data_IF_916095132077
#
_entry.id   IF_916095132077
#
_cell.length_a   1.000
_cell.length_b   1.000
_cell.length_c   1.000
_cell.angle_alpha   90.00
_cell.angle_beta   90.00
_cell.angle_gamma   90.00
#
_symmetry.space_group_name_H-M   'P 1'
#
loop_
_entity.id
_entity.type
_entity.pdbx_description
1 polymer ?
#
# COMPACT_ATOMS: atom_id res chain seq x y z
N UNK A 1 54.04 -62.50 56.50
CA UNK A 1 53.40 -62.77 55.42
C UNK A 1 51.95 -62.40 55.40
N UNK A 2 51.65 -61.99 54.59
CA UNK A 2 49.61 -61.64 54.29
C UNK A 2 48.80 -61.16 54.79
N UNK A 3 48.39 -60.20 54.64
CA UNK A 3 47.43 -59.60 53.25
C UNK A 3 46.52 -58.42 53.81
N UNK A 4 46.59 -57.48 53.33
CA UNK A 4 45.53 -57.38 52.34
C UNK A 4 44.05 -56.93 52.58
N UNK A 5 43.78 -55.62 51.83
CA UNK A 5 42.18 -55.69 51.71
C UNK A 5 41.45 -54.78 52.52
N UNK A 6 40.58 -53.45 52.44
CA UNK A 6 40.53 -52.79 51.06
C UNK A 6 39.77 -51.57 51.64
N UNK A 7 39.86 -50.38 50.62
CA UNK A 7 39.06 -49.15 50.85
C UNK A 7 37.40 -48.75 51.09
N UNK A 8 37.75 -48.10 51.96
CA UNK A 8 36.21 -47.16 52.41
C UNK A 8 35.11 -46.81 51.25
N UNK A 9 34.12 -47.53 50.98
CA UNK A 9 33.01 -47.20 50.42
C UNK A 9 32.74 -45.80 51.33
N UNK A 10 32.50 -44.43 50.96
CA UNK A 10 31.23 -43.73 50.76
C UNK A 10 31.31 -42.31 49.73
N UNK A 11 30.54 -42.57 49.15
CA UNK A 11 30.24 -42.01 47.70
C UNK A 11 29.65 -40.59 48.00
N UNK A 12 30.13 -40.04 47.94
CA UNK A 12 29.29 -38.57 48.40
C UNK A 12 28.97 -37.29 47.04
N UNK A 13 27.80 -38.11 46.44
CA UNK A 13 27.22 -37.20 45.40
C UNK A 13 26.94 -35.86 45.61
N UNK A 14 28.15 -34.96 45.42
CA UNK A 14 27.81 -34.25 44.96
C UNK A 14 27.28 -33.46 43.88
N UNK A 15 25.98 -32.75 44.15
CA UNK A 15 25.18 -32.30 42.89
C UNK A 15 25.34 -31.19 42.65
N UNK A 16 26.53 -30.93 41.31
CA UNK A 16 26.72 -29.97 40.56
C UNK A 16 25.41 -29.37 40.20
N UNK A 17 24.83 -28.65 40.61
CA UNK A 17 23.83 -27.52 39.56
C UNK A 17 24.79 -26.45 38.71
N UNK A 18 24.48 -27.35 37.34
CA UNK A 18 24.82 -26.34 36.58
C UNK A 18 23.40 -25.33 36.35
N UNK A 19 23.83 -23.95 37.09
CA UNK A 19 23.29 -23.20 36.51
C UNK A 19 22.91 -22.40 34.69
N UNK A 20 22.71 -23.55 34.39
CA UNK A 20 22.34 -22.66 32.70
C UNK A 20 21.73 -21.58 32.60
N UNK A 21 22.61 -20.52 32.56
CA UNK A 21 22.49 -18.77 32.04
C UNK A 21 21.70 -19.12 30.80
N UNK A 22 20.86 -19.34 30.61
CA UNK A 22 19.95 -19.11 29.08
C UNK A 22 19.79 -17.99 29.52
N UNK A 23 20.53 -17.10 27.91
CA UNK A 23 21.06 -15.87 27.71
C UNK A 23 19.69 -15.59 26.96
N UNK A 24 18.36 -14.71 27.11
CA UNK A 24 17.23 -14.50 26.54
C UNK A 24 18.10 -13.47 25.94
N UNK A 25 19.02 -13.45 24.67
CA UNK A 25 18.89 -13.13 23.84
C UNK A 25 17.36 -12.07 23.28
N UNK A 26 17.03 -11.07 23.50
CA UNK A 26 15.52 -10.63 22.92
C UNK A 26 15.89 -11.28 21.24
N UNK A 27 14.97 -12.36 21.01
CA UNK A 27 14.59 -12.66 19.88
C UNK A 27 13.98 -11.24 18.95
N UNK A 28 14.42 -10.48 18.46
CA UNK A 28 14.21 -9.24 17.79
C UNK A 28 13.22 -9.90 16.45
N UNK A 29 11.86 -10.25 16.77
CA UNK A 29 10.85 -11.04 16.09
C UNK A 29 11.22 -9.26 14.85
N UNK A 30 11.72 -9.88 13.89
CA UNK A 30 12.09 -8.72 12.82
C UNK A 30 10.40 -9.05 12.00
N UNK A 31 9.77 -8.00 11.56
CA UNK A 31 8.69 -8.30 10.76
C UNK A 31 9.10 -8.90 9.33
N UNK A 32 8.71 -9.35 8.53
CA UNK A 32 9.01 -10.65 7.26
C UNK A 32 8.86 -8.99 6.16
N UNK A 33 10.12 -8.64 5.53
CA UNK A 33 10.14 -7.66 4.97
C UNK A 33 8.96 -7.98 3.52
N UNK A 34 8.49 -7.03 3.01
CA UNK A 34 7.52 -7.04 2.09
C UNK A 34 8.11 -6.40 0.72
N UNK A 35 9.51 -6.58 0.65
CA UNK A 35 10.69 -6.57 -0.14
C UNK A 35 10.49 -7.77 -1.13
N UNK A 36 10.02 -7.47 -2.90
CA UNK A 36 10.51 -8.52 -3.97
C UNK A 36 11.76 -9.62 -3.32
N UNK A 37 11.67 -11.06 -3.25
CA UNK A 37 12.80 -11.86 -3.13
C UNK A 37 13.58 -11.73 -4.79
N UNK A 38 12.50 -11.64 -5.96
CA UNK A 38 13.34 -11.59 -7.14
C UNK A 38 14.32 -11.01 -7.34
N UNK A 39 15.50 -11.92 -7.87
CA UNK A 39 16.85 -11.49 -7.69
C UNK A 39 17.25 -10.10 -8.61
N UNK A 40 16.17 -10.09 -9.30
CA UNK A 40 16.55 -8.61 -10.07
C UNK A 40 15.54 -6.94 -9.14
N UNK A 41 14.52 -7.87 -8.49
CA UNK A 41 13.70 -6.87 -7.77
C UNK A 41 14.20 -6.14 -6.15
N UNK A 42 15.00 -6.22 -6.20
CA UNK A 42 15.58 -5.80 -4.26
C UNK A 42 16.86 -4.78 -4.30
N UNK A 43 17.24 -3.88 -5.78
CA UNK A 43 18.47 -3.45 -6.05
C UNK A 43 18.52 -2.09 -6.46
N UNK A 44 18.86 -1.17 -5.81
CA UNK A 44 19.09 0.40 -5.88
C UNK A 44 20.77 0.31 -6.26
N UNK A 45 20.97 1.35 -7.45
CA UNK A 45 22.28 1.32 -7.94
C UNK A 45 23.20 2.90 -7.43
N UNK A 46 23.99 2.77 -7.29
CA UNK A 46 25.09 4.01 -7.21
C UNK A 46 26.65 4.38 -7.57
N UNK A 47 27.00 5.21 -8.38
CA UNK A 47 28.01 4.53 -9.21
C UNK A 47 29.40 4.46 -8.26
N UNK A 48 29.28 5.42 -6.72
CA UNK A 48 30.41 5.36 -6.39
C UNK A 48 30.64 3.68 -4.94
N UNK A 49 29.20 3.68 -4.68
CA UNK A 49 29.22 3.44 -3.59
C UNK A 49 28.31 1.35 -3.92
N UNK A 50 28.08 1.64 -5.45
CA UNK A 50 27.86 0.22 -5.81
C UNK A 50 26.05 0.21 -5.63
N UNK A 51 26.07 -1.69 -5.80
CA UNK A 51 24.66 -1.68 -5.15
C UNK A 51 24.45 -2.14 -3.76
N UNK A 52 23.01 -1.43 -3.87
CA UNK A 52 22.29 -1.24 -2.79
C UNK A 52 21.11 -2.64 -2.56
N UNK A 53 21.62 -3.27 -1.53
CA UNK A 53 20.27 -4.36 -1.52
C UNK A 53 19.27 -4.08 -0.15
N UNK A 54 17.96 -4.08 -0.76
CA UNK A 54 17.11 -3.83 0.06
C UNK A 54 16.51 -4.90 1.20
N UNK A 55 16.97 -6.45 0.25
CA UNK A 55 15.65 -7.75 0.72
C UNK A 55 16.96 -8.53 1.77
N UNK A 56 18.18 -8.23 1.64
CA UNK A 56 19.14 -9.22 2.42
C UNK A 56 19.13 -9.16 3.69
N UNK A 57 18.68 -8.05 4.40
CA UNK A 57 18.28 -8.43 6.11
C UNK A 57 17.26 -8.46 6.26
N UNK A 58 16.19 -8.66 5.23
CA UNK A 58 14.99 -9.28 5.29
C UNK A 58 14.13 -7.98 6.39
N UNK A 59 14.10 -7.13 6.94
CA UNK A 59 14.01 -5.61 7.40
C UNK A 59 13.26 -4.69 7.31
N UNK A 60 13.75 -4.27 5.28
CA UNK A 60 12.65 -3.21 4.92
C UNK A 60 11.57 -3.58 4.86
N UNK A 61 10.57 -2.56 5.37
CA UNK A 61 8.64 -2.97 4.85
C UNK A 61 8.61 -1.48 4.56
N UNK A 62 7.85 -1.38 3.28
CA UNK A 62 7.08 -0.31 2.98
C UNK A 62 5.64 -0.39 3.37
N UNK A 63 4.93 0.65 4.58
CA UNK A 63 3.59 1.07 4.49
C UNK A 63 2.82 1.76 3.92
N UNK A 64 2.16 2.38 4.41
CA UNK A 64 1.06 3.44 3.85
C UNK A 64 1.81 4.43 4.44
N UNK A 65 1.93 4.67 5.21
CA UNK A 65 2.90 6.11 6.00
C UNK A 65 4.68 6.20 6.19
N UNK A 66 5.33 5.12 6.22
CA UNK A 66 6.43 5.19 6.05
C UNK A 66 7.43 3.84 5.38
N UNK A 67 8.58 3.60 5.18
CA UNK A 67 9.59 2.88 4.65
C UNK A 67 10.60 2.79 5.89
N UNK A 68 10.54 1.69 6.80
CA UNK A 68 11.60 1.40 7.69
C UNK A 68 12.25 0.19 7.43
N UNK A 69 13.29 0.31 8.22
CA UNK A 69 13.99 -0.91 8.13
C UNK A 69 15.87 -0.52 7.72
N UNK A 70 17.04 -1.27 7.36
CA UNK A 70 17.79 -0.80 6.58
C UNK A 70 18.47 -1.78 5.38
N UNK A 71 18.62 -1.04 4.31
CA UNK A 71 18.89 -1.80 3.08
C UNK A 71 20.58 -2.01 3.21
N UNK A 72 22.00 -2.41 2.86
CA UNK A 72 22.85 -3.04 2.85
C UNK A 72 23.20 -2.71 1.63
N UNK A 73 24.58 -2.18 1.73
CA UNK A 73 25.47 -1.80 0.78
C UNK A 73 26.67 -2.78 0.54
N UNK A 74 27.21 -2.96 -0.60
CA UNK A 74 28.74 -3.58 -0.56
C UNK A 74 29.98 -2.41 0.09
N UNK A 75 29.64 -1.63 -0.24
CA UNK A 75 30.81 -0.68 0.19
C UNK A 75 30.73 0.62 1.33
N UNK A 76 29.27 0.49 1.66
CA UNK A 76 29.32 1.45 2.94
C UNK A 76 28.81 1.31 3.91
N UNK A 77 28.92 -0.43 4.80
CA UNK A 77 27.51 -0.60 5.59
C UNK A 77 26.02 -0.82 5.22
N UNK A 78 25.06 0.28 6.19
CA UNK A 78 23.71 0.43 5.99
C UNK A 78 23.23 1.53 5.61
N UNK A 79 22.32 1.61 4.82
CA UNK A 79 21.43 2.82 4.36
C UNK A 79 19.96 2.49 5.61
N UNK A 80 20.43 3.16 6.83
CA UNK A 80 19.03 3.24 7.64
C UNK A 80 17.78 3.90 6.91
N UNK A 81 16.50 3.79 6.98
CA UNK A 81 15.56 4.13 6.13
C UNK A 81 14.55 5.24 7.08
N UNK A 82 14.72 4.87 8.61
CA UNK A 82 14.39 5.31 9.94
C UNK A 82 15.14 5.19 10.97
N UNK A 83 15.22 6.44 12.13
CA UNK A 83 15.36 6.59 13.50
C UNK A 83 15.19 5.10 14.11
N UNK A 84 14.07 4.51 13.94
CA UNK A 84 13.68 3.46 14.77
C UNK A 84 14.08 2.16 14.43
N UNK A 85 13.86 1.78 13.23
CA UNK A 85 14.87 0.37 13.36
C UNK A 85 16.55 0.67 13.97
N UNK A 86 17.36 1.13 14.10
CA UNK A 86 18.49 1.76 14.77
C UNK A 86 18.78 2.35 16.09
N UNK A 87 17.27 2.71 16.45
CA UNK A 87 17.04 2.95 18.12
C UNK A 87 17.53 4.06 18.09
N UNK A 88 17.84 5.42 17.43
CA UNK A 88 18.00 6.49 17.37
C UNK A 88 17.30 7.77 17.42
N UNK A 89 16.04 7.75 17.22
CA UNK A 89 14.59 8.55 17.76
C UNK A 89 14.67 9.26 18.61
N UNK A 90 15.58 9.25 19.28
CA UNK A 90 15.38 9.94 20.54
C UNK A 90 16.38 11.16 20.57
N UNK A 91 17.85 10.66 19.81
CA UNK A 91 18.55 11.45 19.47
C UNK A 91 18.68 12.51 18.72
N UNK A 92 18.03 12.09 16.83
CA UNK A 92 18.11 12.13 15.98
C UNK A 92 16.57 11.57 15.20
N UNK A 93 15.40 12.36 15.08
CA UNK A 93 14.80 12.17 14.28
C UNK A 93 14.43 12.09 12.99
N UNK A 94 14.64 11.49 12.22
CA UNK A 94 14.12 10.88 10.83
C UNK A 94 13.53 10.09 10.32
N UNK A 95 13.72 10.14 8.79
CA UNK A 95 12.53 8.73 8.37
C UNK A 95 12.11 8.69 7.09
N UNK A 96 12.63 7.89 6.01
CA UNK A 96 11.47 8.13 4.63
C UNK A 96 9.68 7.34 5.04
N UNK A 97 9.26 8.51 4.59
CA UNK A 97 7.60 9.14 4.63
C UNK A 97 7.02 8.42 3.05
N UNK A 98 6.18 7.96 2.65
CA UNK A 98 5.40 7.35 2.01
C UNK A 98 4.13 8.27 2.23
N UNK A 99 3.86 8.77 1.19
CA UNK A 99 2.38 9.72 1.13
C UNK A 99 0.72 8.93 0.99
N UNK A 100 0.71 7.63 1.03
CA UNK A 100 -0.22 6.46 1.01
C UNK A 100 -0.13 6.65 -0.58
N UNK A 101 0.44 7.34 -1.25
CA UNK A 101 0.21 7.18 -3.08
C UNK A 101 1.27 6.71 -3.59
N UNK A 102 2.43 6.32 -2.75
CA UNK A 102 3.48 5.97 -3.17
C UNK A 102 4.49 7.08 -3.58
N UNK A 103 4.73 8.14 -2.95
CA UNK A 103 5.65 9.45 -3.00
C UNK A 103 6.62 9.28 -2.32
N UNK A 104 8.15 9.07 -1.86
CA UNK A 104 8.87 9.01 -0.96
C UNK A 104 9.18 10.74 -0.95
N UNK A 105 9.03 10.50 0.61
CA UNK A 105 9.81 11.82 1.22
C UNK A 105 10.63 11.79 2.02
N UNK A 106 11.38 12.90 3.08
CA UNK A 106 11.93 12.72 4.31
C UNK A 106 13.68 11.91 3.82
N UNK A 107 13.89 11.23 4.82
CA UNK A 107 15.45 11.22 4.79
C UNK A 107 15.89 9.60 5.56
N UNK A 108 17.03 8.95 4.93
CA UNK A 108 17.73 8.16 5.24
C UNK A 108 18.70 7.84 5.62
N UNK A 109 19.66 7.42 6.43
CA UNK A 109 20.88 8.02 7.01
C UNK A 109 21.98 6.57 6.78
N UNK A 110 23.35 6.86 6.69
CA UNK A 110 24.48 6.65 6.61
C UNK A 110 25.48 7.16 7.21
N UNK A 111 26.09 6.41 8.17
CA UNK A 111 27.27 6.81 8.86
C UNK A 111 28.62 7.52 8.37
N UNK A 112 28.93 6.91 7.22
CA UNK A 112 30.00 7.23 5.93
C UNK A 112 29.55 8.29 5.10
N UNK A 113 27.71 8.59 4.88
CA UNK A 113 28.44 9.03 3.91
C UNK A 113 26.70 10.56 4.27
N UNK A 114 26.42 10.14 5.27
CA UNK A 114 25.78 11.05 6.01
C UNK A 114 24.21 11.07 5.21
N UNK A 115 23.57 11.90 5.21
CA UNK A 115 22.01 12.23 4.99
C UNK A 115 21.59 11.77 3.29
N UNK A 116 20.93 10.87 2.95
CA UNK A 116 19.68 10.80 1.71
C UNK A 116 18.60 11.18 1.83
N UNK A 117 18.79 12.03 0.79
CA UNK A 117 16.68 12.55 0.42
C UNK A 117 16.57 12.17 -0.59
N UNK A 118 15.11 11.78 -0.44
CA UNK A 118 14.22 11.07 -1.14
C UNK A 118 13.18 12.15 -2.27
N UNK A 119 13.35 13.14 -2.04
CA UNK A 119 12.74 13.90 -2.20
C UNK A 119 12.95 15.72 -1.86
N UNK A 120 13.35 16.32 -3.37
CA UNK A 120 13.89 17.55 -3.38
C UNK A 120 13.37 18.47 -2.63
N UNK A 121 11.96 18.40 -2.68
CA UNK A 121 11.41 19.22 -2.33
C UNK A 121 11.70 19.43 -0.60
N UNK A 122 12.46 18.11 0.26
CA UNK A 122 13.28 18.13 1.26
C UNK A 122 14.53 19.00 1.71
N UNK A 123 15.08 19.39 0.47
CA UNK A 123 15.64 20.83 1.07
C UNK A 123 15.96 22.06 0.12
N UNK A 124 14.55 22.29 -0.31
CA UNK A 124 13.99 23.51 -1.69
C UNK A 124 15.25 23.52 -3.13
N UNK A 125 15.37 22.43 -3.08
CA UNK A 125 16.43 22.41 -4.19
C UNK A 125 15.53 22.91 -6.03
N UNK A 126 16.74 22.99 -6.85
CA UNK A 126 16.51 23.40 -7.78
C UNK A 126 15.74 22.11 -8.99
N UNK A 127 16.36 21.24 -8.67
CA UNK A 127 16.86 20.12 -9.52
C UNK A 127 15.48 19.21 -8.74
N UNK A 128 14.10 19.00 -9.72
CA UNK A 128 13.42 18.36 -9.20
C UNK A 128 13.54 16.69 -9.43
N UNK A 129 13.25 16.05 -7.91
CA UNK A 129 13.88 14.33 -7.87
C UNK A 129 12.71 13.69 -7.17
N UNK A 130 11.92 12.66 -7.29
CA UNK A 130 11.67 11.71 -6.17
C UNK A 130 11.72 10.23 -6.24
N UNK A 131 11.77 9.53 -5.15
CA UNK A 131 11.33 8.38 -5.13
C UNK A 131 9.81 7.96 -5.30
N UNK A 132 9.49 7.17 -6.08
CA UNK A 132 8.26 6.67 -6.44
C UNK A 132 8.10 5.58 -6.38
N UNK A 133 6.76 4.69 -5.83
CA UNK A 133 6.33 3.53 -5.88
C UNK A 133 4.85 3.37 -6.39
N UNK A 134 5.23 2.34 -7.91
CA UNK A 134 3.73 2.65 -8.77
C UNK A 134 3.11 1.25 -8.31
N UNK A 135 1.34 1.53 -8.93
CA UNK A 135 0.66 0.04 -8.41
C UNK A 135 0.86 -1.45 -8.56
N UNK A 136 1.67 -1.64 -9.02
CA UNK A 136 2.54 -2.83 -8.95
C UNK A 136 4.21 -3.02 -7.85
N UNK A 137 3.56 -2.16 -7.25
CA UNK A 137 4.90 -2.20 -6.24
C UNK A 137 6.50 -1.74 -6.74
N UNK A 138 6.70 -1.53 -8.00
CA UNK A 138 7.95 -0.96 -8.14
C UNK A 138 8.75 0.44 -8.14
N UNK A 139 9.40 0.24 -7.38
CA UNK A 139 9.76 1.64 -7.26
C UNK A 139 10.51 2.76 -8.37
N UNK A 140 10.88 3.59 -8.59
CA UNK A 140 11.55 4.58 -9.43
C UNK A 140 12.09 5.89 -9.37
N UNK A 141 12.50 6.49 -10.09
CA UNK A 141 13.18 7.98 -9.57
C UNK A 141 14.43 7.81 -9.21
N UNK A 142 14.85 8.53 -8.22
CA UNK A 142 16.43 8.83 -7.77
C UNK A 142 15.89 9.20 -6.27
N UNK A 143 17.11 9.08 -5.16
CA UNK A 143 17.50 9.70 -4.37
C UNK A 143 18.63 10.52 -4.18
N UNK A 144 19.02 11.66 -3.49
CA UNK A 144 20.11 12.14 -3.45
C UNK A 144 21.19 12.08 -1.95
N UNK A 145 22.18 12.25 -2.45
CA UNK A 145 23.45 12.25 -1.33
C UNK A 145 24.78 13.13 -1.66
N UNK A 146 25.01 14.17 -0.68
CA UNK A 146 25.72 15.26 -1.15
C UNK A 146 27.56 15.14 -1.46
N UNK A 147 27.51 13.13 -1.29
CA UNK A 147 28.70 12.87 -1.27
C UNK A 147 28.63 12.08 -2.77
N UNK A 148 28.19 10.94 -2.08
CA UNK A 148 28.02 9.67 -3.50
C UNK A 148 26.94 10.00 -4.69
N UNK A 149 26.24 11.43 -4.79
CA UNK A 149 24.97 11.41 -5.46
C UNK A 149 24.03 11.14 -5.62
N UNK A 150 23.82 10.60 -7.01
CA UNK A 150 22.08 9.94 -7.10
C UNK A 150 22.46 8.54 -7.03
N UNK A 151 21.20 8.18 -6.38
CA UNK A 151 21.18 6.50 -6.24
C UNK A 151 19.61 6.33 -7.17
N UNK A 152 20.12 5.08 -7.71
CA UNK A 152 18.63 4.92 -8.55
C UNK A 152 17.77 3.79 -8.09
N UNK A 153 16.49 3.75 -8.10
CA UNK A 153 15.76 2.81 -7.38
C UNK A 153 15.08 1.79 -8.72
N UNK A 154 15.73 2.20 -9.99
CA UNK A 154 15.39 1.31 -11.41
C UNK A 154 16.27 1.55 -12.53
N UNK A 155 16.45 0.30 -13.29
CA UNK A 155 17.31 0.61 -14.64
C UNK A 155 16.66 1.58 -15.49
N UNK A 156 14.86 1.43 -15.69
CA UNK A 156 13.92 2.04 -16.23
C UNK A 156 14.06 3.61 -15.63
N UNK A 157 14.09 4.14 -16.38
CA UNK A 157 14.80 5.85 -16.31
C UNK A 157 13.75 6.97 -17.30
N UNK A 158 12.13 7.19 -17.06
CA UNK A 158 11.35 8.06 -17.29
C UNK A 158 11.89 9.50 -17.77
N UNK A 159 13.06 10.04 -17.18
CA UNK A 159 13.76 11.28 -17.52
C UNK A 159 15.09 11.27 -17.73
N UNK A 160 15.38 10.12 -18.45
CA UNK A 160 16.93 9.77 -18.65
C UNK A 160 17.27 8.60 -19.28
N UNK A 161 18.39 8.32 -19.24
CA UNK A 161 18.59 7.02 -20.08
C UNK A 161 18.63 5.88 -19.40
N UNK A 162 17.42 5.01 -20.32
CA UNK A 162 17.57 3.59 -19.79
C UNK A 162 18.53 2.71 -19.46
N UNK A 163 18.70 2.08 -18.87
CA UNK A 163 20.11 1.14 -18.62
C UNK A 163 19.72 -0.09 -18.54
N UNK A 164 18.22 -0.80 -18.59
CA UNK A 164 17.48 -2.07 -18.36
C UNK A 164 17.91 -3.30 -19.86
N UNK A 165 18.50 -2.90 -20.67
CA UNK A 165 19.04 -3.28 -21.65
C UNK A 165 20.67 -4.12 -21.25
N UNK A 166 21.09 -3.18 -20.38
CA UNK A 166 22.39 -3.90 -19.91
C UNK A 166 22.82 -4.14 -18.54
N UNK A 167 21.46 -3.77 -17.57
CA UNK A 167 21.89 -3.79 -16.31
C UNK A 167 20.01 -4.09 -15.60
N UNK A 168 19.06 -5.08 -15.98
CA UNK A 168 18.10 -4.85 -15.45
C UNK A 168 18.12 -5.24 -13.56
N UNK A 169 17.54 -3.72 -13.14
CA UNK A 169 17.29 -4.04 -11.60
C UNK A 169 16.38 -3.05 -11.53
N UNK A 170 15.78 -3.55 -10.16
CA UNK A 170 14.42 -2.16 -9.49
C UNK A 170 14.69 -2.62 -7.97
N UNK A 171 13.87 -1.57 -7.30
CA UNK A 171 13.70 -2.08 -6.05
C UNK A 171 12.08 -2.58 -6.00
N UNK A 172 11.48 -3.51 -5.93
CA UNK A 172 9.95 -3.65 -5.44
C UNK A 172 9.54 -4.29 -4.15
N UNK A 173 8.19 -4.13 -3.75
CA UNK A 173 7.60 -4.26 -2.50
C UNK A 173 5.79 -4.76 -2.99
N UNK A 174 5.78 -5.76 -1.90
CA UNK A 174 4.42 -5.78 -2.14
C UNK A 174 3.35 -5.35 -1.67
N UNK A 175 3.77 -3.88 -1.29
CA UNK A 175 3.24 -2.44 -1.08
C UNK A 175 2.99 -2.27 -2.06
N UNK A 176 1.36 -1.42 -2.23
CA UNK A 176 0.71 -0.86 -3.59
C UNK A 176 0.00 0.11 -3.20
N UNK A 177 0.01 1.34 -4.15
CA UNK A 177 -1.06 2.14 -3.60
C UNK A 177 -2.54 1.51 -3.76
N UNK A 178 -3.29 1.94 -2.59
CA UNK A 178 -4.75 0.88 -3.33
C UNK A 178 -5.43 2.23 -2.32
N UNK A 179 -6.43 2.38 -2.92
CA UNK A 179 -8.27 2.92 -2.48
C UNK A 179 -9.12 2.07 -1.77
N UNK A 180 -9.15 2.62 -0.74
CA UNK A 180 -10.36 1.71 -0.17
C UNK A 180 -11.77 2.14 -0.24
N UNK A 181 -12.92 1.30 -0.49
CA UNK A 181 -14.11 1.42 -0.58
C UNK A 181 -15.78 1.03 0.42
N UNK A 182 -16.25 1.89 0.35
CA UNK A 182 -17.60 1.72 1.38
C UNK A 182 -18.81 1.72 0.49
N UNK A 183 -20.00 0.99 1.16
CA UNK A 183 -21.08 1.55 -0.25
C UNK A 183 -22.20 1.66 0.97
N UNK A 184 -23.06 2.14 0.63
CA UNK A 184 -24.64 2.48 1.43
C UNK A 184 -25.64 2.27 0.51
N UNK A 185 -26.48 1.15 1.08
CA UNK A 185 -27.89 0.95 0.34
C UNK A 185 -29.27 2.02 0.91
N UNK A 186 -29.58 2.28 -0.23
CA UNK A 186 -30.64 3.12 -0.37
C UNK A 186 -31.91 2.78 0.32
N UNK A 187 -32.73 2.99 1.08
CA UNK A 187 -34.55 2.34 1.48
C UNK A 187 -34.66 2.08 0.25
N UNK A 188 -36.16 1.55 0.19
CA UNK A 188 -36.78 0.69 -0.76
C UNK A 188 -37.89 2.00 -1.83
N UNK A 189 -37.72 2.24 -2.76
CA UNK A 189 -38.45 3.13 -3.53
C UNK A 189 -39.62 2.69 -4.30
N UNK A 190 -40.80 3.37 -4.19
CA UNK A 190 -42.05 2.90 -5.30
C UNK A 190 -41.91 3.61 -6.31
N UNK A 191 -42.17 3.23 -7.66
CA UNK A 191 -42.16 3.97 -8.97
C UNK A 191 -43.64 4.88 -8.99
N UNK A 192 -45.18 3.75 -8.04
CA UNK A 192 -46.36 4.27 -8.60
C UNK A 192 -46.88 3.27 -9.42
N UNK A 193 -46.13 2.97 -10.61
CA UNK A 193 -47.00 2.10 -11.60
C UNK A 193 -46.46 0.80 -11.20
N UNK A 194 -48.02 0.42 -11.79
CA UNK A 194 -48.57 -0.95 -11.11
C UNK A 194 -48.39 -2.15 -12.14
N UNK A 195 -47.48 -1.52 -13.36
CA UNK A 195 -47.03 -2.43 -14.40
C UNK A 195 -45.13 -2.64 -14.19
N UNK A 196 -44.84 -2.04 -13.69
CA UNK A 196 -43.88 -1.64 -13.18
C UNK A 196 -43.39 -0.92 -14.20
N UNK A 197 -41.59 -0.05 -14.14
CA UNK A 197 -41.18 1.02 -14.73
C UNK A 197 -39.98 0.32 -15.31
N UNK A 198 -39.31 1.45 -15.97
CA UNK A 198 -37.84 1.61 -16.55
C UNK A 198 -37.06 2.53 -15.95
N UNK A 199 -35.73 2.17 -15.33
CA UNK A 199 -35.12 2.96 -14.56
C UNK A 199 -34.15 3.66 -15.37
N UNK A 200 -34.34 5.06 -15.68
CA UNK A 200 -33.76 5.51 -17.01
C UNK A 200 -32.69 6.19 -16.77
N UNK A 201 -32.12 6.96 -15.74
CA UNK A 201 -30.83 7.18 -15.23
C UNK A 201 -30.78 7.48 -13.69
N UNK A 202 -29.08 7.99 -13.61
CA UNK A 202 -28.91 8.96 -12.55
C UNK A 202 -27.92 9.36 -12.76
N UNK A 203 -28.27 10.51 -11.32
CA UNK A 203 -27.12 11.44 -11.31
C UNK A 203 -26.81 11.77 -9.71
N UNK A 204 -26.10 12.47 -9.25
CA UNK A 204 -25.52 12.90 -8.17
C UNK A 204 -25.09 14.41 -8.16
N UNK A 205 -25.30 14.74 -7.21
CA UNK A 205 -24.58 16.03 -6.34
C UNK A 205 -23.76 15.92 -5.26
N UNK A 206 -22.63 16.87 -5.53
CA UNK A 206 -21.99 17.00 -4.26
C UNK A 206 -20.32 17.05 -4.30
N UNK A 207 -19.13 16.99 -3.81
CA UNK A 207 -18.20 16.71 -3.73
C UNK A 207 -16.96 15.86 -4.65
N UNK A 208 -16.69 15.84 -5.39
CA UNK A 208 -15.29 14.85 -6.15
C UNK A 208 -13.89 15.92 -6.04
N UNK A 209 -13.14 15.36 -5.32
CA UNK A 209 -11.67 15.61 -5.34
C UNK A 209 -11.34 15.89 -6.37
N UNK A 210 -10.34 16.65 -6.77
CA UNK A 210 -9.67 17.30 -7.96
C UNK A 210 -7.96 17.25 -7.56
N UNK A 211 -7.02 16.24 -9.02
CA UNK A 211 -6.00 16.36 -8.86
C UNK A 211 -4.92 15.62 -7.07
N UNK A 212 -4.24 14.96 -7.50
CA UNK A 212 -2.96 14.77 -8.37
C UNK A 212 -2.63 13.69 -7.82
N UNK A 213 -2.57 12.66 -9.19
CA UNK A 213 -2.50 11.17 -9.12
C UNK A 213 -3.93 10.25 -8.84
N UNK A 214 -4.79 10.93 -8.80
CA UNK A 214 -5.94 9.99 -8.18
C UNK A 214 -6.49 8.89 -9.43
N UNK A 215 -5.90 8.23 -9.36
CA UNK A 215 -6.80 6.62 -9.84
C UNK A 215 -7.17 6.36 -8.04
N UNK A 216 -8.22 5.55 -8.48
CA UNK A 216 -9.14 5.03 -7.30
C UNK A 216 -10.06 6.12 -6.52
N UNK A 217 -9.73 7.10 -6.88
CA UNK A 217 -11.41 8.05 -6.34
C UNK A 217 -12.58 7.68 -7.21
N UNK A 218 -13.52 7.62 -6.45
CA UNK A 218 -14.84 7.64 -7.57
C UNK A 218 -16.19 7.27 -6.76
N UNK A 219 -17.21 7.43 -7.63
CA UNK A 219 -18.68 7.29 -7.14
C UNK A 219 -19.11 6.19 -8.03
N UNK A 220 -19.48 5.08 -7.45
CA UNK A 220 -20.24 4.15 -8.54
C UNK A 220 -21.82 3.68 -7.99
N UNK A 221 -22.23 3.17 -8.81
CA UNK A 221 -24.01 3.07 -8.38
C UNK A 221 -24.27 1.12 -8.61
N UNK A 222 -24.91 0.83 -8.16
CA UNK A 222 -26.14 -0.48 -8.59
C UNK A 222 -26.88 -0.13 -8.49
N UNK A 223 -27.87 -1.17 -8.99
CA UNK A 223 -29.37 -0.99 -8.69
C UNK A 223 -29.98 -2.26 -8.85
N UNK A 224 -30.69 -2.86 -7.65
CA UNK A 224 -31.95 -3.18 -7.06
C UNK A 224 -33.12 -3.32 -7.72
N UNK A 225 -33.98 -3.97 -8.37
CA UNK A 225 -35.23 -4.02 -9.11
C UNK A 225 -36.18 -5.27 -8.25
N UNK A 226 -37.33 -4.92 -8.06
CA UNK A 226 -38.30 -5.98 -7.29
C UNK A 226 -40.00 -5.93 -7.98
N UNK A 227 -40.61 -6.55 -8.17
CA UNK A 227 -42.15 -6.55 -8.00
C UNK A 227 -42.86 -6.91 -6.35
N UNK A 228 -41.94 -6.74 -5.55
CA UNK A 228 -42.57 -6.76 -4.67
C UNK A 228 -41.51 -5.77 -2.97
N UNK A 229 -42.21 -5.38 -2.19
CA UNK A 229 -41.62 -4.31 -1.39
C UNK A 229 -40.87 -4.53 -0.50
N UNK A 230 -40.44 -5.92 -0.30
CA UNK A 230 -39.64 -6.62 0.60
C UNK A 230 -38.63 -7.22 -0.30
N UNK A 231 -38.43 -6.94 -1.31
CA UNK A 231 -37.56 -7.49 -2.56
C UNK A 231 -37.65 -8.72 -3.00
N UNK A 232 -36.44 -9.91 -3.92
CA UNK A 232 -35.07 -9.78 -3.22
C UNK A 232 -34.69 -8.90 -3.68
N UNK A 233 -33.83 -8.40 -2.80
CA UNK A 233 -32.79 -7.14 -3.56
C UNK A 233 -31.68 -7.52 -4.02
N UNK A 234 -31.38 -7.47 -5.50
CA UNK A 234 -29.69 -8.16 -5.87
C UNK A 234 -29.51 -7.05 -6.80
N UNK A 235 -28.25 -6.27 -5.92
CA UNK A 235 -27.71 -5.09 -6.60
C UNK A 235 -27.02 -5.31 -7.87
N UNK A 236 -27.33 -5.12 -9.02
CA UNK A 236 -27.15 -5.41 -10.00
C UNK A 236 -25.91 -3.48 -11.24
N UNK A 237 -25.03 -4.29 -11.20
CA UNK A 237 -24.03 -3.38 -12.47
C UNK A 237 -23.72 -3.79 -13.82
N UNK A 238 -23.19 -2.85 -14.45
CA UNK A 238 -23.55 -2.76 -15.87
C UNK A 238 -23.15 -4.18 -16.50
N UNK A 239 -22.37 -5.40 -15.31
CA UNK A 239 -22.17 -6.88 -16.17
C UNK A 239 -23.46 -7.67 -15.94
N UNK A 240 -24.82 -7.04 -15.30
CA UNK A 240 -25.53 -8.13 -14.87
C UNK A 240 -25.53 -8.89 -13.96
N UNK A 241 -24.07 -9.24 -13.16
CA UNK A 241 -23.73 -10.02 -12.14
C UNK A 241 -24.63 -9.56 -10.88
N UNK A 242 -25.09 -9.81 -9.99
CA UNK A 242 -25.63 -9.33 -8.97
C UNK A 242 -24.76 -9.26 -7.47
N UNK A 243 -24.84 -8.29 -6.90
CA UNK A 243 -23.34 -7.88 -5.46
C UNK A 243 -22.55 -8.26 -6.29
N UNK A 244 -22.16 -7.73 -7.50
CA UNK A 244 -20.65 -7.55 -7.74
C UNK A 244 -19.92 -6.50 -7.56
N UNK A 245 -18.62 -6.57 -6.48
CA UNK A 245 -17.74 -5.18 -6.54
C UNK A 245 -16.96 -4.83 -7.26
N UNK A 246 -17.34 -5.82 -8.41
CA UNK A 246 -16.23 -5.09 -9.66
C UNK A 246 -16.77 -4.57 -10.71
N UNK A 247 -18.26 -4.42 -10.64
CA UNK A 247 -19.22 -4.06 -11.29
C UNK A 247 -19.84 -3.02 -10.71
N UNK A 248 -20.24 -1.79 -10.96
CA UNK A 248 -21.23 -0.80 -11.03
C UNK A 248 -20.95 0.67 -12.25
N UNK A 249 -22.02 0.89 -12.54
CA UNK A 249 -21.57 2.49 -13.08
C UNK A 249 -21.46 3.50 -12.57
N UNK A 250 -20.20 3.83 -12.98
CA UNK A 250 -19.00 4.29 -12.98
C UNK A 250 -19.95 6.48 -13.09
N UNK A 251 -19.72 7.10 -11.51
CA UNK A 251 -19.95 8.26 -11.57
C UNK A 251 -19.47 9.61 -11.16
N UNK A 252 -18.03 9.25 -11.63
CA UNK A 252 -16.51 9.99 -11.70
C UNK A 252 -16.98 11.50 -11.64
N UNK A 253 -18.28 12.07 -12.26
CA UNK A 253 -18.54 13.29 -12.41
C UNK A 253 -19.77 13.97 -11.65
N UNK A 254 -19.86 14.89 -10.68
CA UNK A 254 -21.02 15.10 -10.24
C UNK A 254 -21.73 16.02 -10.85
N UNK A 255 -23.13 15.83 -11.31
CA UNK A 255 -24.22 16.63 -12.31
C UNK A 255 -24.30 15.91 -13.15
N UNK A 256 -23.54 15.08 -13.55
CA UNK A 256 -23.39 13.89 -15.23
C UNK A 256 -23.96 12.70 -14.57
N UNK A 257 -25.30 12.97 -15.94
CA UNK A 257 -26.78 11.65 -15.91
C UNK A 257 -25.82 10.27 -16.50
N UNK A 258 -26.20 9.31 -16.11
CA UNK A 258 -25.47 8.23 -16.57
C UNK A 258 -26.63 7.68 -16.40
N UNK A 259 -26.57 6.83 -18.19
CA UNK A 259 -27.39 6.33 -18.38
C UNK A 259 -28.15 4.82 -17.85
N UNK A 260 -28.81 4.05 -17.49
CA UNK A 260 -28.82 2.76 -16.92
C UNK A 260 -29.42 1.96 -18.05
N UNK A 261 -29.23 0.53 -18.29
CA UNK A 261 -29.32 -0.28 -18.84
C UNK A 261 -30.96 -0.72 -18.85
N UNK A 262 -31.70 -0.65 -19.95
CA UNK A 262 -32.92 -1.42 -20.21
C UNK A 262 -32.87 -2.50 -19.97
N UNK A 263 -32.07 -3.50 -20.22
CA UNK A 263 -31.81 -5.40 -19.84
C UNK A 263 -32.05 -5.56 -18.44
N UNK A 264 -31.76 -4.70 -17.07
CA UNK A 264 -31.61 -5.05 -16.13
C UNK A 264 -32.98 -4.42 -14.99
N UNK A 265 -33.47 -3.26 -15.41
CA UNK A 265 -33.88 -2.56 -14.86
C UNK A 265 -35.35 -2.05 -14.81
N UNK A 266 -36.09 -2.79 -16.29
CA UNK A 266 -37.70 -2.52 -16.99
C UNK A 266 -38.41 -3.56 -16.01
N UNK A 267 -39.84 -3.20 -16.05
CA UNK A 267 -40.89 -4.28 -15.67
C UNK A 267 -40.60 -4.00 -14.25
N UNK A 268 -40.25 -3.36 -13.29
CA UNK A 268 -40.28 -3.02 -12.02
C UNK A 268 -40.93 -2.20 -11.34
N UNK A 269 -41.46 -2.58 -10.13
CA UNK A 269 -42.29 -1.13 -9.50
C UNK A 269 -41.41 -0.78 -8.50
N UNK A 270 -40.47 -1.36 -7.96
CA UNK A 270 -40.10 -0.99 -6.84
C UNK A 270 -38.58 -1.75 -6.75
N UNK A 271 -38.02 -0.26 -6.86
CA UNK A 271 -36.10 -0.47 -6.65
C UNK A 271 -35.23 0.16 -5.34
N UNK A 272 -34.31 -0.03 -5.31
CA UNK A 272 -33.38 0.57 -4.10
C UNK A 272 -32.24 1.00 -5.14
N UNK A 273 -31.23 1.40 -4.53
CA UNK A 273 -29.77 1.60 -5.14
C UNK A 273 -28.51 1.63 -4.13
N UNK A 274 -27.50 1.29 -4.46
CA UNK A 274 -25.86 0.71 -3.99
C UNK A 274 -25.35 2.11 -4.03
N UNK A 275 -24.81 3.09 -3.25
CA UNK A 275 -23.62 3.57 -3.61
C UNK A 275 -22.35 3.35 -3.15
N UNK A 276 -21.41 3.40 -4.11
CA UNK A 276 -20.31 2.78 -3.99
C UNK A 276 -19.14 4.61 -3.73
N UNK A 277 -18.60 4.58 -2.73
CA UNK A 277 -17.14 5.31 -2.47
C UNK A 277 -16.37 5.00 -2.45
N UNK A 278 -15.25 5.36 -3.01
CA UNK A 278 -14.08 4.76 -3.27
C UNK A 278 -13.21 6.22 -2.67
N UNK A 279 -11.96 5.93 -1.77
CA UNK A 279 -10.76 6.70 -1.64
C UNK A 279 -9.95 6.91 -2.93
N UNK A 280 -8.95 8.20 -2.84
CA UNK A 280 -7.81 8.10 -3.06
C UNK A 280 -6.96 7.44 -2.54
N UNK A 281 -5.83 7.01 -2.98
CA UNK A 281 -4.58 5.89 -2.82
C UNK A 281 -4.05 5.77 -1.90
N UNK A 282 -3.65 7.38 -1.93
CA UNK A 282 -3.19 7.97 0.19
C UNK A 282 -4.17 7.52 1.01
N UNK A 283 -5.64 6.97 0.82
CA UNK A 283 -7.03 6.87 2.05
C UNK A 283 -6.94 8.15 2.42
N UNK A 284 -7.04 9.44 2.48
CA UNK A 284 -7.17 10.46 2.86
C UNK A 284 -8.45 11.38 2.05
N UNK A 285 -9.00 11.45 1.49
CA UNK A 285 -9.61 11.84 0.78
C UNK A 285 -10.74 11.07 -0.02
N UNK A 286 -12.07 11.16 0.20
CA UNK A 286 -13.08 10.30 -0.94
C UNK A 286 -14.05 11.82 -1.38
N UNK A 287 -14.89 10.68 -2.28
CA UNK A 287 -16.01 12.11 -2.79
C UNK A 287 -17.49 11.68 -1.62
N UNK A 288 -17.79 13.30 -1.68
CA UNK A 288 -19.08 13.32 -0.46
C UNK A 288 -20.35 13.02 -1.54
N UNK A 289 -21.78 12.76 -1.46
CA UNK A 289 -22.83 12.83 -1.76
C UNK A 289 -23.77 13.75 -0.95
N UNK A 290 -24.18 14.51 -1.57
CA UNK A 290 -25.21 15.67 -1.03
C UNK A 290 -26.44 15.16 -1.45
N UNK A 291 -26.70 14.67 -2.84
CA UNK A 291 -27.92 14.29 -3.61
C UNK A 291 -28.02 13.15 -4.61
N UNK A 292 -28.89 12.16 -4.66
CA UNK A 292 -28.87 11.47 -5.88
C UNK A 292 -30.32 11.29 -6.39
N UNK A 293 -29.90 11.95 -7.49
CA UNK A 293 -31.49 11.90 -8.37
C UNK A 293 -32.18 10.37 -9.20
N UNK A 294 -32.53 9.84 -9.55
CA UNK A 294 -32.99 8.67 -10.13
C UNK A 294 -34.22 9.08 -10.92
N UNK A 295 -34.06 8.77 -12.19
CA UNK A 295 -35.11 9.10 -13.42
C UNK A 295 -35.90 7.79 -13.69
N UNK A 296 -37.49 7.42 -13.62
CA UNK A 296 -37.43 6.21 -14.47
C UNK A 296 -38.79 6.94 -15.66
N UNK A 297 -39.22 6.08 -16.30
CA UNK A 297 -40.26 6.15 -16.94
C UNK A 297 -41.25 4.91 -16.80
N UNK A 298 -42.49 4.85 -16.96
CA UNK A 298 -43.74 4.16 -17.16
C UNK A 298 -43.63 2.86 -18.12
#
# INVERSE_FOLDING_TARGET
MNNAKEKLNYFTLKLIVVLSFILIFPLNASASTNISATSTSHWAWNDIIGWINFYSSQNVNVSLNSVTGYANTTSAGIISLDCGTVGVCGTVNYGVSNDGAGNLSGWAWNDKYGWISFWSGNNGGSIPYRVKIDTNGNFSGWAWNDVVGWISFNCYQPLGSNSCGTSNYEVQTLWAPTSTSGYLDSQTFDTGDVSGAQLNSVLWHGYMPSGVGSTGVGVGFQFAVSNSSSGPWNFVGPNGIANSTSSFWNASTPGYSIPLSYVFYNNFRYFRYRVIIFSNTSQTMSPRIDDIEINWSP
#
